data_IF_762585390241
#
_entry.id   IF_762585390241
#
_cell.length_a   1.000
_cell.length_b   1.000
_cell.length_c   1.000
_cell.angle_alpha   90.00
_cell.angle_beta   90.00
_cell.angle_gamma   90.00
#
_symmetry.space_group_name_H-M   'P 1'
#
loop_
_entity.id
_entity.type
_entity.pdbx_description
1 polymer ?
#
# COMPACT_ATOMS: atom_id res chain seq x y z
N UNK A 1 8.03 -16.60 -23.49
CA UNK A 1 7.91 -14.96 -23.04
C UNK A 1 6.50 -14.24 -23.35
N UNK A 2 5.45 -14.42 -22.64
CA UNK A 2 4.09 -13.90 -22.83
C UNK A 2 4.39 -12.66 -22.57
N UNK A 3 4.13 -11.46 -23.08
CA UNK A 3 3.73 -9.96 -22.70
C UNK A 3 2.58 -10.11 -22.67
N UNK A 4 2.33 -9.63 -20.92
CA UNK A 4 0.68 -9.57 -20.78
C UNK A 4 0.49 -8.29 -21.22
N UNK A 5 -0.55 -8.25 -22.49
CA UNK A 5 -1.33 -7.44 -22.87
C UNK A 5 -1.93 -5.92 -21.65
N UNK A 6 -1.46 -5.34 -21.79
CA UNK A 6 -1.63 -4.17 -20.86
C UNK A 6 -3.24 -3.79 -21.32
N UNK A 7 -4.42 -3.66 -20.26
CA UNK A 7 -5.71 -3.78 -20.63
C UNK A 7 -5.44 -1.92 -20.85
N UNK A 8 -5.40 -1.07 -21.59
CA UNK A 8 -5.62 0.50 -21.23
C UNK A 8 -6.20 1.00 -20.41
N UNK A 9 -7.61 0.01 -20.25
CA UNK A 9 -8.80 0.76 -19.06
C UNK A 9 -8.27 0.24 -18.08
N UNK A 10 -7.48 -0.48 -17.31
CA UNK A 10 -6.90 -0.97 -16.18
C UNK A 10 -5.93 0.37 -15.18
N UNK A 11 -6.47 0.88 -14.22
CA UNK A 11 -5.74 2.37 -13.74
C UNK A 11 -4.71 1.70 -12.91
N UNK A 12 -4.42 0.14 -12.42
CA UNK A 12 -3.35 -0.50 -11.79
C UNK A 12 -3.28 -1.92 -12.17
N UNK A 13 -1.94 -2.05 -12.44
CA UNK A 13 -2.17 -3.47 -12.60
C UNK A 13 -1.80 -4.22 -11.24
N UNK A 14 -2.46 -5.28 -10.89
CA UNK A 14 -2.71 -6.23 -9.76
C UNK A 14 -1.71 -7.90 -9.97
N UNK A 15 -0.87 -8.42 -9.25
CA UNK A 15 -0.90 -9.48 -9.57
C UNK A 15 -0.60 -9.78 -8.27
N UNK A 16 -1.49 -11.48 -7.56
CA UNK A 16 -0.87 -12.34 -6.47
C UNK A 16 -0.11 -13.73 -6.99
N UNK A 17 0.46 -13.46 -5.65
CA UNK A 17 1.19 -15.00 -5.95
C UNK A 17 1.56 -15.49 -4.45
N UNK A 18 1.76 -16.71 -4.18
CA UNK A 18 2.00 -17.21 -2.88
C UNK A 18 2.99 -18.34 -2.99
N UNK A 19 4.12 -18.55 -1.58
CA UNK A 19 5.24 -18.98 -1.82
C UNK A 19 5.38 -19.11 -0.06
N UNK A 20 5.45 -20.09 0.21
CA UNK A 20 6.64 -20.67 1.55
C UNK A 20 5.27 -19.92 2.64
N UNK A 21 3.91 -20.41 2.16
CA UNK A 21 3.33 -19.79 3.95
C UNK A 21 2.84 -17.76 3.36
N UNK A 22 3.58 -17.42 2.80
CA UNK A 22 3.58 -15.53 2.23
C UNK A 22 2.27 -15.76 0.88
N UNK A 23 1.65 -14.55 1.36
CA UNK A 23 1.07 -14.05 0.08
C UNK A 23 1.63 -13.17 -0.16
N UNK A 24 2.07 -12.97 -1.80
CA UNK A 24 2.67 -11.11 -2.02
C UNK A 24 1.48 -11.01 -3.27
N UNK A 25 0.59 -9.62 -2.78
CA UNK A 25 0.37 -8.56 -3.83
C UNK A 25 1.59 -8.04 -4.33
N UNK A 26 1.33 -7.46 -5.61
CA UNK A 26 2.20 -6.70 -6.21
C UNK A 26 1.20 -5.42 -7.08
N UNK A 27 1.48 -4.18 -6.85
CA UNK A 27 0.41 -3.36 -7.84
C UNK A 27 1.50 -2.46 -8.57
N UNK A 28 1.21 -2.06 -9.49
CA UNK A 28 2.22 -1.39 -10.54
C UNK A 28 1.28 -0.18 -11.23
N UNK A 29 1.59 1.45 -10.93
CA UNK A 29 0.64 2.35 -11.33
C UNK A 29 1.72 3.32 -11.60
N UNK A 30 1.06 3.70 -12.92
CA UNK A 30 2.13 4.95 -13.81
C UNK A 30 1.14 6.27 -13.43
N UNK A 31 1.97 6.75 -13.19
CA UNK A 31 1.39 8.62 -12.34
C UNK A 31 2.18 9.44 -13.67
N UNK A 32 1.38 10.72 -14.23
CA UNK A 32 2.17 11.59 -14.91
C UNK A 32 3.02 12.38 -14.32
N UNK A 33 3.39 12.33 -13.44
CA UNK A 33 4.65 13.16 -12.60
C UNK A 33 5.85 13.11 -12.22
N UNK A 34 7.08 13.31 -12.11
CA UNK A 34 8.17 12.33 -11.64
C UNK A 34 8.29 11.79 -10.32
N UNK A 35 9.13 11.57 -10.18
CA UNK A 35 9.29 10.62 -8.84
C UNK A 35 9.39 11.69 -7.36
N UNK A 36 10.20 12.75 -7.42
CA UNK A 36 10.88 13.80 -6.68
C UNK A 36 9.07 14.77 -6.63
N UNK A 37 8.09 14.31 -6.83
CA UNK A 37 6.77 15.04 -6.94
C UNK A 37 5.78 14.15 -6.02
N UNK A 38 6.02 12.85 -6.98
CA UNK A 38 5.18 11.86 -6.33
C UNK A 38 5.71 11.64 -4.81
N UNK A 39 6.64 11.45 -4.80
CA UNK A 39 7.23 10.61 -3.12
C UNK A 39 7.19 11.42 -2.11
N UNK A 40 6.93 12.62 -2.06
CA UNK A 40 6.21 13.31 -0.84
C UNK A 40 5.02 13.66 -0.57
N UNK A 41 4.36 12.76 -1.42
CA UNK A 41 3.25 12.82 -1.08
C UNK A 41 2.85 11.54 -0.42
N UNK A 42 3.80 10.08 -0.70
CA UNK A 42 3.66 9.50 0.35
C UNK A 42 4.75 9.25 1.37
N UNK A 43 5.27 10.12 1.42
CA UNK A 43 6.19 10.47 2.75
C UNK A 43 5.73 11.31 3.78
N UNK A 44 4.47 12.11 3.36
CA UNK A 44 3.10 12.17 4.68
C UNK A 44 2.66 10.99 4.96
N UNK A 45 2.43 10.95 6.09
CA UNK A 45 1.85 10.17 7.00
C UNK A 45 0.05 10.61 6.94
N UNK A 46 -0.32 11.50 6.63
CA UNK A 46 -1.50 12.74 6.63
C UNK A 46 -1.77 11.90 5.25
N UNK A 47 -1.47 11.64 4.32
CA UNK A 47 -2.29 11.58 3.25
C UNK A 47 -2.33 9.84 3.11
N UNK A 48 -2.11 8.91 3.85
CA UNK A 48 -3.06 8.05 4.33
C UNK A 48 -4.49 8.12 4.11
N UNK A 49 -4.79 8.96 4.82
CA UNK A 49 -6.51 9.11 5.06
C UNK A 49 -7.16 9.67 3.59
N UNK A 50 -6.38 10.39 2.77
CA UNK A 50 -6.74 10.38 1.36
C UNK A 50 -6.96 9.15 0.48
N UNK A 51 -5.77 8.43 0.61
CA UNK A 51 -6.09 7.54 -0.30
C UNK A 51 -6.77 6.02 0.33
N UNK A 52 -7.09 5.83 1.35
CA UNK A 52 -7.97 5.18 1.66
C UNK A 52 -8.89 5.00 2.12
N UNK A 53 -9.62 3.71 1.64
CA UNK A 53 -11.16 3.88 0.94
C UNK A 53 -11.71 4.34 2.24
N UNK A 54 -13.28 4.89 2.11
CA UNK A 54 -14.05 5.77 2.91
C UNK A 54 -14.66 4.37 3.73
N UNK A 55 -14.49 3.27 3.26
CA UNK A 55 -15.87 2.11 3.92
C UNK A 55 -15.04 1.70 5.21
N UNK A 56 -13.62 2.02 5.12
CA UNK A 56 -12.56 1.24 6.42
C UNK A 56 -12.34 2.64 7.32
N UNK A 57 -12.95 3.63 7.12
CA UNK A 57 -12.76 4.38 8.58
C UNK A 57 -11.55 4.14 8.95
N UNK A 58 -10.59 4.73 8.05
CA UNK A 58 -9.10 4.60 8.75
C UNK A 58 -8.54 6.25 9.60
N UNK A 59 -8.51 6.01 10.61
CA UNK A 59 -7.69 7.32 11.28
C UNK A 59 -6.46 7.11 11.65
N UNK A 60 -5.71 8.31 11.49
CA UNK A 60 -4.07 8.01 11.89
C UNK A 60 -4.54 8.53 13.76
N UNK A 61 -3.36 8.03 13.93
CA UNK A 61 -3.43 8.24 15.83
C UNK A 61 -2.42 8.71 16.31
N UNK A 62 -1.21 8.73 15.59
CA UNK A 62 0.10 9.65 16.07
C UNK A 62 -0.17 10.79 15.85
N UNK A 63 0.27 12.11 16.84
CA UNK A 63 -0.49 13.27 16.63
C UNK A 63 1.05 13.54 15.59
N UNK A 64 0.50 14.57 14.51
CA UNK A 64 1.32 14.71 13.72
C UNK A 64 2.06 16.24 14.55
N UNK A 65 3.30 16.85 13.94
CA UNK A 65 3.83 16.43 12.86
C UNK A 65 4.47 15.06 12.62
N UNK A 66 4.38 14.16 11.55
CA UNK A 66 5.12 12.77 11.69
C UNK A 66 6.23 13.04 10.96
N UNK A 67 7.46 12.66 11.27
CA UNK A 67 8.64 12.85 10.44
C UNK A 67 8.75 11.45 10.33
N UNK A 68 9.07 10.90 9.02
CA UNK A 68 9.10 9.65 8.46
C UNK A 68 10.59 9.71 8.36
N UNK A 69 11.26 8.56 9.12
CA UNK A 69 12.55 7.60 9.03
C UNK A 69 12.59 6.42 9.39
N UNK A 70 13.71 5.49 9.26
CA UNK A 70 13.74 4.29 9.82
C UNK A 70 13.45 4.44 11.41
N UNK A 71 12.43 3.65 11.92
CA UNK A 71 12.19 3.36 13.29
C UNK A 71 10.96 4.19 14.18
N UNK A 72 10.68 5.50 12.59
CA UNK A 72 9.42 5.94 13.31
C UNK A 72 8.38 4.75 13.20
N UNK A 73 7.43 5.16 14.22
CA UNK A 73 6.14 4.15 14.34
C UNK A 73 5.01 5.06 13.71
N UNK A 74 4.28 4.79 13.27
CA UNK A 74 2.73 5.13 12.97
C UNK A 74 1.51 4.45 13.75
N UNK A 75 0.61 4.96 14.35
CA UNK A 75 -0.59 4.33 14.47
C UNK A 75 -1.18 4.84 14.59
N UNK A 76 -2.60 4.02 13.54
CA UNK A 76 -4.05 4.22 13.00
C UNK A 76 -4.63 3.05 13.74
N UNK A 77 -6.25 3.33 13.60
CA UNK A 77 -7.16 2.74 13.80
C UNK A 77 -7.97 2.58 12.27
N UNK A 78 -8.59 1.16 12.13
CA UNK A 78 -10.08 0.94 11.00
C UNK A 78 -10.77 0.49 11.08
N UNK A 79 -11.78 0.28 10.56
CA UNK A 79 -12.48 -0.79 10.43
C UNK A 79 -12.95 -1.56 9.32
N UNK A 80 -13.01 -2.51 9.54
CA UNK A 80 -12.55 -3.74 8.29
C UNK A 80 -13.73 -5.20 8.69
N UNK A 81 -15.03 -5.36 7.80
CA UNK A 81 -16.31 -6.24 8.33
C UNK A 81 -17.04 -5.38 9.45
N UNK A 82 -17.32 -4.80 9.87
CA UNK A 82 -17.11 -4.16 11.35
C UNK A 82 -16.65 -4.21 12.29
N UNK A 83 -15.69 -4.46 12.31
CA UNK A 83 -14.30 -4.69 13.51
C UNK A 83 -13.66 -3.79 13.67
N UNK A 84 -13.56 -2.95 14.69
CA UNK A 84 -12.54 -2.16 15.06
C UNK A 84 -11.07 -2.44 14.86
N UNK A 85 -10.29 -2.33 14.07
CA UNK A 85 -8.99 -2.70 14.58
C UNK A 85 -7.96 -1.90 14.80
N UNK A 86 -6.84 -1.72 15.79
CA UNK A 86 -5.91 -1.09 15.87
C UNK A 86 -4.40 -1.32 14.79
N UNK A 87 -3.87 -0.29 14.36
CA UNK A 87 -2.47 -1.00 13.56
C UNK A 87 -1.71 -0.10 13.88
N UNK A 88 -0.27 -0.55 14.23
CA UNK A 88 1.25 0.27 14.45
C UNK A 88 1.91 -0.43 13.09
N UNK A 89 2.43 0.57 12.37
CA UNK A 89 3.86 0.27 11.41
C UNK A 89 4.99 1.00 12.31
N UNK A 90 5.77 0.59 11.72
CA UNK A 90 7.36 0.89 11.63
C UNK A 90 8.10 0.79 10.52
N UNK A 91 8.43 2.10 9.88
CA UNK A 91 9.36 2.30 8.70
C UNK A 91 10.85 1.63 9.57
N UNK A 92 10.84 0.65 8.54
CA UNK A 92 12.25 -0.39 8.62
C UNK A 92 13.19 0.21 7.57
N UNK A 93 13.01 0.70 6.16
CA UNK A 93 13.70 1.39 5.18
C UNK A 93 12.89 2.48 4.73
N UNK A 94 14.27 3.54 4.74
CA UNK A 94 13.75 4.91 4.05
C UNK A 94 15.21 5.34 2.93
N UNK A 95 14.42 5.71 1.86
CA UNK A 95 15.02 5.49 0.92
C UNK A 95 14.90 6.81 -0.29
N UNK A 96 14.69 8.18 0.47
CA UNK A 96 13.92 9.34 -0.45
C UNK A 96 14.73 9.53 -1.70
N UNK A 97 14.40 9.62 -2.94
CA UNK A 97 12.96 9.78 -3.24
C UNK A 97 12.53 8.51 -4.06
N UNK A 98 13.39 7.05 -3.80
CA UNK A 98 12.97 5.97 -4.30
C UNK A 98 12.27 4.97 -4.09
N UNK A 99 12.67 4.83 -2.35
CA UNK A 99 11.92 3.29 -1.67
C UNK A 99 11.77 3.84 -0.20
N UNK A 100 10.48 3.24 0.25
CA UNK A 100 10.53 3.06 1.84
C UNK A 100 10.05 1.73 1.74
N UNK A 101 9.73 1.17 3.46
CA UNK A 101 9.08 0.07 3.93
C UNK A 101 8.54 0.20 4.90
N UNK A 102 6.74 -0.38 4.96
CA UNK A 102 6.97 -0.23 6.07
C UNK A 102 6.26 -1.45 6.65
N UNK A 103 6.45 -1.98 8.02
CA UNK A 103 5.92 -3.20 8.82
C UNK A 103 5.32 -3.32 9.58
N UNK A 104 4.45 -3.93 9.84
CA UNK A 104 3.26 -4.09 10.40
C UNK A 104 3.81 -4.59 11.90
N UNK A 105 4.12 -3.70 13.32
CA UNK A 105 4.43 -4.33 14.71
C UNK A 105 3.48 -4.68 15.63
N UNK A 106 1.82 -4.39 15.19
CA UNK A 106 0.59 -4.64 16.12
C UNK A 106 -0.74 -4.45 14.94
N UNK A 107 -1.23 -5.42 14.70
CA UNK A 107 -2.33 -5.43 13.68
C UNK A 107 -2.54 -7.01 13.73
N UNK A 108 -3.73 -6.94 12.74
CA UNK A 108 -4.69 -8.52 12.41
C UNK A 108 -3.80 -9.51 11.90
N UNK A 109 -2.39 -9.24 10.95
CA UNK A 109 -1.86 -10.15 10.02
C UNK A 109 -0.42 -10.65 11.32
N UNK A 110 -0.55 -12.01 11.02
CA UNK A 110 0.92 -12.91 11.42
C UNK A 110 2.07 -12.28 10.90
N UNK A 111 1.93 -11.60 9.63
CA UNK A 111 3.61 -11.06 8.91
C UNK A 111 2.33 -9.77 8.07
N UNK A 112 2.98 -8.79 8.16
CA UNK A 112 2.79 -7.82 6.78
C UNK A 112 3.87 -6.83 6.66
N UNK A 113 4.40 -6.68 5.53
CA UNK A 113 5.67 -6.14 4.93
C UNK A 113 5.23 -5.65 3.51
N UNK A 114 5.27 -3.99 3.72
CA UNK A 114 4.87 -2.96 2.54
C UNK A 114 6.09 -2.27 2.07
N UNK A 115 6.36 -2.70 0.97
CA UNK A 115 7.48 -2.12 -0.12
C UNK A 115 6.77 -1.06 -0.77
N UNK A 116 7.96 0.10 -1.23
CA UNK A 116 6.72 0.81 -2.01
C UNK A 116 8.18 1.26 -2.70
N UNK A 117 8.41 1.51 -3.85
CA UNK A 117 9.21 2.10 -5.06
C UNK A 117 8.87 3.03 -6.54
N UNK A 118 9.68 3.82 -6.27
CA UNK A 118 9.37 4.92 -6.93
C UNK A 118 10.46 4.94 -7.98
N UNK A 119 10.37 4.93 -9.41
CA UNK A 119 11.24 4.70 -10.26
C UNK A 119 10.84 5.67 -11.65
N UNK A 120 11.97 6.27 -12.25
CA UNK A 120 11.28 7.39 -13.35
C UNK A 120 10.97 6.66 -14.22
N UNK A 121 9.87 7.16 -14.97
CA UNK A 121 8.87 6.29 -16.28
C UNK A 121 9.02 7.54 -17.61
N UNK A 122 8.77 7.27 -19.01
CA UNK A 122 8.94 8.27 -19.76
C UNK A 122 8.57 9.34 -19.50
N UNK A 123 6.80 9.59 -19.10
CA UNK A 123 5.77 10.06 -19.38
C UNK A 123 5.69 10.60 -17.76
N UNK A 124 6.39 10.06 -16.54
CA UNK A 124 6.34 10.39 -15.05
C UNK A 124 7.08 9.47 -14.06
N UNK A 125 6.51 8.80 -13.39
CA UNK A 125 6.37 7.70 -12.60
C UNK A 125 5.99 6.69 -12.89
N UNK A 126 6.61 5.56 -12.07
CA UNK A 126 6.59 3.87 -12.03
C UNK A 126 6.40 4.02 -10.87
N UNK A 127 4.93 4.03 -9.81
CA UNK A 127 5.17 3.44 -8.34
C UNK A 127 4.68 2.15 -8.45
N UNK A 128 5.25 0.84 -7.58
CA UNK A 128 4.98 -0.32 -7.29
C UNK A 128 5.23 -0.48 -6.08
N UNK A 129 4.04 -0.84 -5.76
CA UNK A 129 3.92 -1.78 -4.32
C UNK A 129 3.76 -3.13 -4.24
N UNK A 130 5.01 -3.77 -2.88
CA UNK A 130 4.54 -5.10 -2.76
C UNK A 130 4.74 -5.01 -1.09
N UNK A 131 3.20 -6.04 -1.53
CA UNK A 131 2.83 -6.48 0.12
C UNK A 131 2.56 -7.74 0.31
N UNK A 132 3.71 -8.28 1.52
CA UNK A 132 4.02 -9.64 1.71
C UNK A 132 3.48 -9.95 2.71
N UNK A 133 2.29 -10.72 3.00
CA UNK A 133 1.58 -11.28 4.11
C UNK A 133 1.19 -12.38 4.44
N UNK A 134 0.98 -12.37 5.73
CA UNK A 134 0.10 -13.79 6.18
C UNK A 134 -0.87 -13.73 7.43
N UNK A 135 -2.04 -14.52 6.91
CA UNK A 135 -2.81 -13.94 7.73
C UNK A 135 -3.30 -15.41 8.84
N UNK A 136 -3.64 -14.95 9.76
CA UNK A 136 -4.25 -15.90 10.88
C UNK A 136 -5.70 -17.02 10.46
N UNK A 137 -5.72 -17.68 10.21
CA UNK A 137 -6.81 -18.41 9.81
C UNK A 137 -6.34 -19.29 8.32
N UNK A 138 -4.80 -18.42 7.72
CA UNK A 138 -4.36 -19.30 6.38
C UNK A 138 -4.84 -19.16 5.35
N UNK A 139 -4.69 -20.22 4.44
CA UNK A 139 -5.25 -20.17 2.74
C UNK A 139 -6.55 -19.64 2.58
N UNK A 140 -7.56 -20.38 3.70
CA UNK A 140 -9.24 -19.86 3.42
C UNK A 140 -9.22 -18.54 4.34
N UNK A 141 -8.78 -17.97 4.75
CA UNK A 141 -9.29 -16.63 5.16
C UNK A 141 -8.88 -15.87 4.14
N UNK A 142 -7.51 -16.22 3.71
CA UNK A 142 -7.28 -15.53 2.79
C UNK A 142 -7.92 -15.15 1.21
N UNK A 143 -7.88 -16.53 0.97
CA UNK A 143 -8.59 -16.86 -0.44
C UNK A 143 -10.07 -15.96 -0.10
N UNK A 144 -10.88 -16.14 0.53
CA UNK A 144 -11.88 -15.85 0.45
C UNK A 144 -12.69 -14.37 1.28
N UNK A 145 -11.45 -13.83 1.89
CA UNK A 145 -11.71 -12.41 2.50
C UNK A 145 -10.80 -10.90 2.19
N UNK A 146 -9.07 -11.89 2.50
CA UNK A 146 -8.19 -10.44 2.86
C UNK A 146 -7.69 -10.14 1.02
N UNK A 147 -7.40 -11.54 0.08
CA UNK A 147 -7.24 -11.22 -1.24
C UNK A 147 -8.01 -10.27 -1.71
N UNK A 148 -9.41 -10.42 -1.57
CA UNK A 148 -10.76 -9.75 -2.43
C UNK A 148 -10.55 -7.83 -1.75
N UNK A 149 -10.45 -8.03 -0.34
CA UNK A 149 -10.81 -6.78 0.11
C UNK A 149 -9.32 -5.53 -0.46
N UNK A 150 -7.79 -6.55 -0.16
CA UNK A 150 -6.93 -6.14 -0.58
C UNK A 150 -6.54 -5.48 -1.91
N UNK A 151 -7.09 -6.41 -3.08
CA UNK A 151 -7.23 -5.61 -4.48
C UNK A 151 -8.51 -4.72 -4.76
N UNK A 152 -9.45 -4.85 -3.55
CA UNK A 152 -10.62 -2.98 -3.69
C UNK A 152 -9.51 -2.15 -3.14
N UNK A 153 -9.42 -2.08 -2.19
CA UNK A 153 -8.12 -1.45 -1.63
C UNK A 153 -7.40 -0.76 -2.66
N UNK A 154 -6.48 -1.19 -3.26
CA UNK A 154 -5.35 -1.42 -4.67
C UNK A 154 -5.91 -0.29 -5.64
N UNK A 155 -6.92 -0.75 -5.98
CA UNK A 155 -7.74 -0.07 -7.16
C UNK A 155 -8.24 1.55 -6.59
N UNK A 156 -8.85 1.31 -5.83
CA UNK A 156 -9.47 2.64 -4.76
C UNK A 156 -8.16 3.68 -4.92
N UNK A 157 -7.58 3.42 -3.98
CA UNK A 157 -6.07 3.84 -4.13
C UNK A 157 -5.53 4.07 -5.48
N UNK A 158 -5.03 3.50 -6.27
CA UNK A 158 -4.72 4.07 -7.33
C UNK A 158 -5.62 4.63 -8.40
N UNK A 159 -7.41 4.73 -8.29
CA UNK A 159 -8.12 5.95 -8.91
C UNK A 159 -8.03 7.34 -7.85
N UNK A 160 -7.65 7.32 -6.78
CA UNK A 160 -7.37 8.57 -5.99
C UNK A 160 -6.07 9.27 -6.21
N UNK A 161 -5.13 8.26 -6.86
CA UNK A 161 -3.87 8.83 -6.83
C UNK A 161 -3.50 9.35 -8.13
N UNK A 162 -4.36 9.44 -9.42
CA UNK A 162 -4.22 9.28 -10.40
C UNK A 162 -5.23 10.70 -10.73
N UNK A 163 -6.07 11.08 -9.89
CA UNK A 163 -7.49 12.46 -9.65
C UNK A 163 -6.10 12.91 -9.55
N UNK A 164 -5.66 13.02 -8.04
CA UNK A 164 -4.25 13.85 -7.83
C UNK A 164 -3.29 14.51 -8.55
N UNK A 165 -2.67 13.59 -9.01
CA UNK A 165 -1.81 13.63 -10.09
C UNK A 165 -1.57 13.88 -11.63
N UNK A 166 -3.08 14.23 -12.05
CA UNK A 166 -3.40 13.96 -13.44
C UNK A 166 -2.65 15.31 -13.79
#
# INVERSE_FOLDING_TARGET
MIAANADPDKVVELRLSRRNGLTTLESRLILPRPPEIVFPFFADAGNLETITPPWLRFEILTPPPISMNVGTLVEYRLRLHGVRLRWQSEITAWEPPHRFVDEQRQGPYRKWVHEHTFAAYPDGSEVRDSVRYAVPGGLLADFFFVRRDLVRIFEYRARVLRSIFV
#
